data_IF_238335568854
#
_entry.id   IF_238335568854
#
_cell.length_a   1.000
_cell.length_b   1.000
_cell.length_c   1.000
_cell.angle_alpha   90.00
_cell.angle_beta   90.00
_cell.angle_gamma   90.00
#
_symmetry.space_group_name_H-M   'P 1'
#
loop_
_entity.id
_entity.type
_entity.pdbx_description
1 polymer ?
#
# COMPACT_ATOMS: atom_id res chain seq x y z
N UNK A 1 33.27 -36.92 33.08
CA UNK A 1 33.66 -35.49 33.04
C UNK A 1 33.99 -34.79 31.62
N UNK A 2 33.19 -33.65 31.05
CA UNK A 2 32.97 -32.85 30.01
C UNK A 2 32.71 -33.66 28.59
N UNK A 3 31.72 -33.52 28.21
CA UNK A 3 31.81 -33.48 27.16
C UNK A 3 30.93 -31.62 26.73
N UNK A 4 32.10 -30.76 26.59
CA UNK A 4 31.32 -28.93 26.28
C UNK A 4 31.09 -29.20 24.59
N UNK A 5 29.99 -29.48 24.29
CA UNK A 5 29.87 -29.33 22.86
C UNK A 5 30.22 -27.36 22.37
N UNK A 6 31.35 -27.78 21.50
CA UNK A 6 31.79 -26.87 20.76
C UNK A 6 30.63 -25.74 20.15
N UNK A 7 29.95 -24.76 20.72
CA UNK A 7 29.25 -24.03 19.96
C UNK A 7 29.92 -23.02 19.00
N UNK A 8 30.26 -23.50 17.65
CA UNK A 8 30.39 -23.04 16.40
C UNK A 8 29.58 -21.63 16.01
N UNK A 9 29.85 -20.57 16.85
CA UNK A 9 29.36 -19.04 16.47
C UNK A 9 29.64 -18.95 15.34
N UNK A 10 28.59 -18.86 14.40
CA UNK A 10 28.71 -18.45 12.94
C UNK A 10 28.89 -16.78 13.21
N UNK A 11 30.19 -15.97 12.97
CA UNK A 11 30.24 -15.14 12.69
C UNK A 11 29.47 -14.53 11.52
N UNK A 12 28.69 -13.99 11.74
CA UNK A 12 27.81 -13.01 10.57
C UNK A 12 28.99 -12.20 10.34
N UNK A 13 29.63 -12.20 8.77
CA UNK A 13 30.33 -10.61 8.76
C UNK A 13 29.79 -9.67 8.59
N UNK A 14 30.81 -8.40 9.19
CA UNK A 14 29.83 -7.17 10.12
C UNK A 14 29.52 -6.92 8.87
N UNK A 15 29.88 -7.33 7.41
CA UNK A 15 29.77 -6.60 5.86
C UNK A 15 27.78 -6.88 5.53
N UNK A 16 27.11 -8.05 6.23
CA UNK A 16 25.88 -7.95 5.86
C UNK A 16 25.16 -7.33 6.91
N UNK A 17 25.45 -7.08 7.82
CA UNK A 17 24.50 -5.88 9.18
C UNK A 17 25.18 -4.60 8.32
N UNK A 18 25.65 -4.62 7.94
CA UNK A 18 26.47 -3.09 6.70
C UNK A 18 25.18 -2.97 5.58
N UNK A 19 24.89 -4.04 5.11
CA UNK A 19 23.89 -4.10 3.75
C UNK A 19 22.51 -4.05 4.30
N UNK A 20 22.37 -4.71 4.93
CA UNK A 20 21.07 -4.72 5.94
C UNK A 20 20.53 -3.22 6.14
N UNK A 21 21.48 -2.83 7.17
CA UNK A 21 21.14 -1.35 7.61
C UNK A 21 21.25 -0.63 6.47
N UNK A 22 21.93 -0.49 5.59
CA UNK A 22 21.69 0.33 4.02
C UNK A 22 20.70 0.29 3.22
N UNK A 23 19.99 -1.33 3.14
CA UNK A 23 19.15 -1.43 2.87
C UNK A 23 18.01 -0.88 3.42
N UNK A 24 18.01 -0.96 4.86
CA UNK A 24 16.35 -0.48 5.54
C UNK A 24 16.51 1.04 5.67
N UNK A 25 17.91 1.77 5.73
CA UNK A 25 18.25 3.17 5.71
C UNK A 25 17.21 3.37 4.73
N UNK A 26 17.82 3.16 3.00
CA UNK A 26 17.37 3.43 1.23
C UNK A 26 15.78 3.39 1.85
N UNK A 27 15.40 2.00 1.74
CA UNK A 27 13.92 1.89 2.11
C UNK A 27 12.97 3.28 2.65
N UNK A 28 13.65 3.37 3.92
CA UNK A 28 13.00 4.29 4.97
C UNK A 28 13.34 5.82 4.20
N UNK A 29 13.96 6.10 3.32
CA UNK A 29 14.50 7.36 2.80
C UNK A 29 13.71 7.45 1.46
N UNK A 30 13.42 6.59 0.60
CA UNK A 30 11.95 6.34 -0.39
C UNK A 30 11.01 6.52 0.09
N UNK A 31 10.55 5.91 1.32
CA UNK A 31 9.41 5.96 1.83
C UNK A 31 8.88 7.69 2.45
N UNK A 32 9.85 8.09 2.69
CA UNK A 32 9.81 9.40 3.17
C UNK A 32 9.63 10.42 1.88
N UNK A 33 10.53 9.89 1.24
CA UNK A 33 10.24 10.89 -0.35
C UNK A 33 9.02 10.79 -1.11
N UNK A 34 8.46 9.48 -1.32
CA UNK A 34 7.43 9.07 -1.99
C UNK A 34 6.18 9.50 -0.97
N UNK A 35 6.16 9.77 0.31
CA UNK A 35 4.86 10.22 1.48
C UNK A 35 5.01 11.31 1.04
N UNK A 36 6.18 12.15 1.11
CA UNK A 36 5.76 13.89 0.75
C UNK A 36 5.64 14.09 -0.61
N UNK A 37 6.11 13.33 -1.44
CA UNK A 37 5.31 13.23 -2.88
C UNK A 37 3.83 13.26 -2.79
N UNK A 38 3.48 12.53 -1.47
CA UNK A 38 2.10 12.32 -2.03
C UNK A 38 0.75 13.35 -1.21
N UNK A 39 1.54 13.89 -0.63
CA UNK A 39 1.06 15.37 0.01
C UNK A 39 1.69 16.79 -0.55
N UNK A 40 1.41 16.72 -1.44
CA UNK A 40 1.90 18.21 -1.92
C UNK A 40 0.62 18.97 -2.73
N UNK A 41 0.60 20.01 -1.96
CA UNK A 41 -1.03 20.74 -2.54
C UNK A 41 -0.64 20.65 -4.39
N UNK A 42 -2.05 19.86 -4.69
CA UNK A 42 -2.61 19.97 -5.61
C UNK A 42 -3.62 21.07 -6.51
N UNK A 43 -3.04 22.17 -6.94
CA UNK A 43 -3.96 23.14 -7.65
C UNK A 43 -4.53 22.76 -9.04
N UNK A 44 -5.83 22.49 -8.74
CA UNK A 44 -6.30 21.74 -9.98
C UNK A 44 -6.67 22.78 -10.91
N UNK A 45 -5.63 23.58 -11.29
CA UNK A 45 -5.60 24.52 -12.57
C UNK A 45 -5.23 23.94 -13.69
N UNK A 46 -4.41 22.97 -13.78
CA UNK A 46 -3.57 21.89 -15.18
C UNK A 46 -3.77 20.82 -14.81
N UNK A 47 -3.64 20.15 -15.46
CA UNK A 47 -3.88 18.70 -16.08
C UNK A 47 -2.02 18.51 -15.76
N UNK A 48 -1.12 18.05 -14.82
CA UNK A 48 0.25 17.82 -15.10
C UNK A 48 0.36 17.08 -16.74
N UNK A 49 0.58 18.20 -17.09
CA UNK A 49 1.50 17.28 -18.58
C UNK A 49 2.27 16.27 -17.76
N UNK A 50 1.81 15.81 -18.51
CA UNK A 50 3.14 14.17 -18.49
C UNK A 50 3.97 14.31 -19.01
N UNK A 51 5.30 14.21 -18.36
CA UNK A 51 6.37 14.35 -19.08
C UNK A 51 6.80 12.82 -18.83
N UNK A 52 7.15 12.72 -20.06
CA UNK A 52 8.28 11.17 -20.38
C UNK A 52 9.44 11.19 -20.92
N UNK A 53 10.24 12.24 -20.02
CA UNK A 53 11.80 12.14 -19.62
C UNK A 53 12.16 10.86 -19.15
N UNK A 54 12.69 10.07 -18.99
CA UNK A 54 13.33 9.18 -18.78
C UNK A 54 13.66 9.17 -17.10
N UNK A 55 14.02 10.27 -17.10
CA UNK A 55 14.46 10.51 -15.24
C UNK A 55 13.06 10.90 -14.67
N UNK A 56 12.05 11.33 -15.03
CA UNK A 56 11.25 11.45 -13.67
C UNK A 56 10.39 10.13 -13.65
N UNK A 57 10.31 8.83 -14.91
CA UNK A 57 9.99 8.00 -14.92
C UNK A 57 10.29 7.08 -13.19
N UNK A 58 11.43 7.27 -12.61
CA UNK A 58 11.31 6.29 -11.52
C UNK A 58 11.00 7.01 -9.78
N UNK A 59 10.66 8.29 -10.44
CA UNK A 59 9.41 9.25 -9.25
C UNK A 59 7.96 8.87 -9.26
N UNK A 60 7.67 8.56 -10.37
CA UNK A 60 5.90 8.48 -10.42
C UNK A 60 6.11 6.76 -10.50
N UNK A 61 6.87 6.14 -10.73
CA UNK A 61 6.43 4.54 -10.34
C UNK A 61 6.74 4.59 -8.53
N UNK A 62 7.42 5.20 -8.15
CA UNK A 62 7.66 5.64 -6.84
C UNK A 62 6.52 5.49 -5.82
N UNK A 63 5.88 6.69 -6.65
CA UNK A 63 4.72 7.23 -6.00
C UNK A 63 3.31 5.90 -5.93
N UNK A 64 3.51 5.26 -7.31
CA UNK A 64 2.37 4.44 -7.54
C UNK A 64 2.68 3.17 -6.86
N UNK A 65 4.18 2.99 -6.42
CA UNK A 65 3.98 1.28 -5.74
C UNK A 65 3.92 1.95 -4.45
N UNK A 66 3.99 3.16 -3.77
CA UNK A 66 3.75 3.57 -2.21
C UNK A 66 2.43 3.42 -2.17
N UNK A 67 1.47 4.10 -2.96
CA UNK A 67 -0.30 4.32 -3.04
C UNK A 67 -0.43 2.45 -3.45
N UNK A 68 0.07 1.76 -3.76
CA UNK A 68 0.03 -0.05 -3.87
C UNK A 68 0.36 -0.75 -2.37
N UNK A 69 1.60 -0.81 -1.75
CA UNK A 69 1.98 -0.97 -0.59
C UNK A 69 0.87 -0.19 0.66
N UNK A 70 0.61 0.90 0.74
CA UNK A 70 -0.52 1.09 1.35
C UNK A 70 -1.35 0.33 1.48
N UNK A 71 -1.97 0.19 0.30
CA UNK A 71 -3.21 -0.22 -0.45
C UNK A 71 -3.44 -1.50 0.51
N UNK A 72 -2.12 -2.25 -0.16
CA UNK A 72 -2.04 -3.52 0.15
C UNK A 72 -2.21 -3.70 1.67
N UNK A 73 -1.20 -2.86 2.45
CA UNK A 73 -1.54 -2.65 4.14
C UNK A 73 -2.85 -2.57 4.55
N UNK A 74 -3.52 -1.70 4.63
CA UNK A 74 -4.91 -1.72 4.62
C UNK A 74 -5.45 -3.22 4.15
N UNK A 75 -5.40 -3.35 2.85
CA UNK A 75 -6.36 -4.77 2.34
C UNK A 75 -5.28 -6.14 3.30
N UNK A 76 -4.74 -6.12 3.92
CA UNK A 76 -4.05 -6.76 4.88
C UNK A 76 -4.75 -7.04 6.08
N UNK A 77 -4.65 -5.65 6.99
CA UNK A 77 -5.42 -5.91 7.96
C UNK A 77 -6.79 -6.07 7.76
N UNK A 78 -7.95 -5.91 6.99
CA UNK A 78 -8.83 -6.22 6.80
C UNK A 78 -8.95 -7.66 6.44
N UNK A 79 -8.20 -7.90 5.69
CA UNK A 79 -8.10 -9.80 5.41
C UNK A 79 -8.10 -10.71 6.97
N UNK A 80 -7.08 -10.00 7.43
CA UNK A 80 -6.99 -10.44 8.93
C UNK A 80 -7.99 -10.65 9.58
N UNK A 81 -8.62 -9.50 10.02
CA UNK A 81 -10.31 -9.19 10.65
C UNK A 81 -10.88 -9.57 10.25
N UNK A 82 -11.27 -9.54 9.07
CA UNK A 82 -12.86 -10.42 8.61
C UNK A 82 -12.13 -12.36 8.89
N UNK A 83 -10.85 -12.84 8.10
CA UNK A 83 -10.66 -13.97 8.28
C UNK A 83 -11.14 -14.59 9.75
N UNK A 84 -10.44 -14.11 10.60
CA UNK A 84 -10.71 -14.51 12.02
C UNK A 84 -12.19 -14.04 12.45
N UNK A 85 -12.76 -13.44 11.78
CA UNK A 85 -13.86 -12.75 12.35
C UNK A 85 -15.07 -14.81 11.70
N UNK A 86 -14.72 -14.86 10.66
CA UNK A 86 -15.31 -15.98 9.67
C UNK A 86 -14.81 -16.82 10.08
N UNK A 87 -13.70 -17.20 10.70
CA UNK A 87 -13.17 -18.14 11.27
C UNK A 87 -13.70 -18.62 12.70
N UNK A 88 -13.88 -17.57 13.57
CA UNK A 88 -14.49 -17.69 14.91
C UNK A 88 -16.20 -18.12 15.02
N UNK A 89 -17.04 -17.13 14.10
CA UNK A 89 -18.30 -17.27 14.04
C UNK A 89 -19.03 -17.97 12.93
N UNK A 90 -19.67 -19.05 12.89
CA UNK A 90 -20.43 -19.93 12.32
C UNK A 90 -21.70 -19.22 11.46
N UNK A 91 -22.29 -18.24 11.68
CA UNK A 91 -23.14 -17.61 10.93
C UNK A 91 -22.35 -15.96 10.50
N UNK A 92 -21.24 -15.78 11.01
CA UNK A 92 -20.73 -14.91 10.07
C UNK A 92 -19.64 -15.67 8.93
N UNK A 93 -19.22 -16.22 8.69
CA UNK A 93 -18.88 -17.44 7.78
C UNK A 93 -19.38 -16.90 6.58
N UNK A 94 -21.40 -17.51 6.92
CA UNK A 94 -21.95 -18.12 5.45
C UNK A 94 -22.44 -16.45 5.29
N UNK A 95 -22.07 -14.98 6.07
CA UNK A 95 -21.97 -13.94 4.89
C UNK A 95 -20.92 -12.84 4.40
N UNK A 96 -19.86 -13.63 5.11
CA UNK A 96 -18.71 -13.16 5.00
C UNK A 96 -18.16 -13.38 3.01
N UNK A 97 -18.22 -15.39 3.01
CA UNK A 97 -17.66 -15.47 1.86
C UNK A 97 -18.58 -15.41 0.94
N UNK A 98 -19.47 -15.48 0.55
CA UNK A 98 -20.45 -14.57 -0.51
C UNK A 98 -20.02 -13.68 -0.50
N UNK A 99 -19.92 -12.36 0.28
CA UNK A 99 -19.85 -11.36 0.45
C UNK A 99 -17.90 -10.32 -0.85
N UNK A 100 -17.36 -11.64 0.24
CA UNK A 100 -15.91 -11.15 -0.64
C UNK A 100 -16.22 -11.97 -1.97
N UNK A 101 -16.81 -12.84 -2.10
CA UNK A 101 -16.88 -13.99 -3.79
C UNK A 101 -17.76 -12.70 -4.85
N UNK A 102 -18.11 -11.59 -4.01
CA UNK A 102 -19.01 -11.07 -5.05
C UNK A 102 -18.23 -9.43 -4.94
N UNK A 103 -17.47 -9.08 -4.25
CA UNK A 103 -16.72 -8.40 -4.01
C UNK A 103 -15.21 -9.04 -5.02
N UNK A 104 -14.59 -9.42 -5.68
CA UNK A 104 -13.93 -10.40 -6.59
C UNK A 104 -14.72 -10.20 -8.23
N UNK A 105 -16.01 -10.53 -8.04
CA UNK A 105 -16.65 -10.25 -9.83
C UNK A 105 -16.84 -8.98 -9.75
N UNK A 106 -16.80 -8.09 -9.22
CA UNK A 106 -16.98 -6.66 -9.71
C UNK A 106 -15.82 -5.71 -10.73
N UNK A 107 -16.44 -5.53 -11.59
CA UNK A 107 -15.43 -4.65 -12.59
C UNK A 107 -14.80 -4.11 -11.57
N UNK A 108 -13.56 -3.56 -12.12
CA UNK A 108 -12.61 -2.73 -11.30
C UNK A 108 -13.10 -1.10 -11.86
N UNK A 109 -13.37 -0.98 -13.35
CA UNK A 109 -13.65 0.35 -13.67
C UNK A 109 -14.70 0.42 -12.76
N UNK A 110 -15.86 -0.23 -12.51
CA UNK A 110 -17.13 -0.02 -12.10
C UNK A 110 -16.88 0.73 -10.58
N UNK A 111 -15.68 0.16 -9.64
CA UNK A 111 -15.18 0.16 -8.70
C UNK A 111 -14.77 1.68 -8.60
N UNK A 112 -13.51 1.80 -9.43
CA UNK A 112 -12.92 3.13 -9.48
C UNK A 112 -14.06 4.84 -9.56
N UNK A 113 -14.95 4.12 -10.85
CA UNK A 113 -16.08 5.34 -10.97
C UNK A 113 -16.77 5.57 -9.88
N UNK A 114 -17.26 4.76 -9.12
CA UNK A 114 -18.35 4.42 -7.60
C UNK A 114 -17.31 5.36 -6.74
N UNK A 115 -16.44 4.90 -6.55
CA UNK A 115 -15.09 5.65 -5.44
C UNK A 115 -15.13 7.02 -6.06
N UNK A 116 -14.55 7.22 -7.14
CA UNK A 116 -14.30 8.37 -7.58
C UNK A 116 -15.50 9.43 -7.08
N UNK A 117 -16.52 9.26 -7.51
CA UNK A 117 -18.25 10.02 -7.33
C UNK A 117 -18.52 10.39 -5.82
N UNK A 118 -18.61 8.37 -5.08
CA UNK A 118 -18.56 8.84 -3.53
C UNK A 118 -18.13 9.64 -3.00
N UNK A 119 -16.65 9.69 -3.14
CA UNK A 119 -15.62 11.00 -2.91
C UNK A 119 -15.71 11.96 -3.15
N UNK A 120 -16.04 12.20 -4.84
CA UNK A 120 -16.62 13.48 -5.17
C UNK A 120 -18.05 14.50 -4.15
N UNK A 121 -18.87 13.01 -3.77
CA UNK A 121 -19.75 13.71 -3.35
C UNK A 121 -19.64 13.89 -1.83
N UNK A 122 -18.95 13.24 -1.11
CA UNK A 122 -18.41 13.68 0.34
C UNK A 122 -17.81 15.12 0.83
N UNK A 123 -17.39 15.55 -0.09
CA UNK A 123 -16.88 16.65 0.05
C UNK A 123 -17.31 18.13 -1.49
N UNK A 124 -18.17 18.41 -1.25
CA UNK A 124 -19.52 19.06 -2.01
C UNK A 124 -18.43 20.76 -2.31
N UNK A 125 -17.64 21.07 -1.89
CA UNK A 125 -17.24 22.16 -2.23
C UNK A 125 -15.60 22.32 -2.49
N UNK A 126 -14.94 21.17 -2.56
CA UNK A 126 -13.63 21.14 -3.09
C UNK A 126 -12.91 19.73 -4.04
N UNK A 127 -12.58 20.51 -5.61
CA UNK A 127 -12.48 19.71 -6.49
C UNK A 127 -13.11 18.57 -6.62
N UNK A 128 -14.41 17.87 -5.98
CA UNK A 128 -14.72 16.87 -6.33
C UNK A 128 -16.04 16.82 -6.46
N UNK A 129 -16.83 18.13 -6.85
CA UNK A 129 -18.12 18.21 -7.45
C UNK A 129 -18.14 18.74 -8.59
N UNK A 130 -17.22 18.69 -9.50
CA UNK A 130 -17.28 18.89 -10.58
C UNK A 130 -18.23 18.83 -11.72
N UNK A 131 -19.76 19.28 -11.67
CA UNK A 131 -20.27 19.59 -12.62
C UNK A 131 -20.00 21.10 -13.51
N UNK A 132 -19.91 20.80 -15.01
CA UNK A 132 -19.37 21.71 -16.06
C UNK A 132 -18.36 21.21 -17.31
#
# INVERSE_FOLDING_TARGET
MHALTKYKSKTTPVLNDVIVCFILVASIVLFIYGWQGMHSAFNGRDLPALSLDYHVLPYYTLRTTMRLVIGLFYSMLFSIVFAVLAAKYAPMRRVILPFVNFMESVPLVGFLTFTTAFFLGLYPHSVMGWKG
#
